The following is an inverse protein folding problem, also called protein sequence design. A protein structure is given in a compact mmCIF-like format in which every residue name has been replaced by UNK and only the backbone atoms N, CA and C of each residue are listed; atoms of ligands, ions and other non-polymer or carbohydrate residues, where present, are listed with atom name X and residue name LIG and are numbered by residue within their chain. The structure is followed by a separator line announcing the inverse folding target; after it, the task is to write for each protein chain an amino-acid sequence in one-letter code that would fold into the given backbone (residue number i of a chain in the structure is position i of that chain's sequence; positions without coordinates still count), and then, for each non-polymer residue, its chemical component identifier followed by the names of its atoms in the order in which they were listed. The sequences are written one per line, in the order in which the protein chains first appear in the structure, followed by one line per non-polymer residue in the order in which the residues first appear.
data_IF_732704890250
#
_entry.id   IF_732704890250
#
_cell.length_a   1.000
_cell.length_b   1.000
_cell.length_c   1.000
_cell.angle_alpha   90.00
_cell.angle_beta   90.00
_cell.angle_gamma   90.00
#
_symmetry.space_group_name_H-M   'P 1'
#
loop_
_entity.id
_entity.type
_entity.pdbx_description
1 polymer ?
#
# COMPACT_ATOMS: atom_id res chain seq x y z
N UNK A 1 0.25 -7.04 24.67
CA UNK A 1 0.67 -5.45 23.91
C UNK A 1 -0.10 -4.96 23.65
N UNK A 2 -1.67 -5.81 22.65
CA UNK A 2 -2.55 -5.06 22.14
C UNK A 2 -3.48 -4.79 23.33
N UNK A 3 -3.80 -5.45 24.19
CA UNK A 3 -4.53 -4.95 25.53
C UNK A 3 -4.12 -3.60 26.34
N UNK A 4 -2.95 -3.46 26.51
CA UNK A 4 -2.06 -2.58 26.98
C UNK A 4 -2.65 -1.16 26.01
N UNK A 5 -2.58 -1.31 24.60
CA UNK A 5 -2.49 -0.42 23.74
C UNK A 5 -4.12 -0.39 23.43
N UNK A 6 -4.96 -0.68 23.91
CA UNK A 6 -6.55 -0.70 24.17
C UNK A 6 -7.06 0.21 25.36
N UNK A 7 -5.93 0.00 26.42
CA UNK A 7 -6.57 0.51 27.51
C UNK A 7 -5.83 1.99 27.72
N UNK A 8 -4.49 2.34 26.13
CA UNK A 8 -4.40 3.66 26.25
C UNK A 8 -5.57 4.24 25.28
N UNK A 9 -5.54 3.80 24.24
CA UNK A 9 -6.16 4.34 23.61
C UNK A 9 -7.56 4.70 23.66
N UNK A 10 -8.29 3.69 24.58
CA UNK A 10 -9.41 4.09 24.99
C UNK A 10 -10.05 4.80 26.16
N UNK A 11 -8.55 5.26 27.40
CA UNK A 11 -9.04 5.80 28.34
C UNK A 11 -8.61 7.46 27.92
N UNK A 12 -10.15 7.89 28.53
CA UNK A 12 -10.77 9.55 28.04
C UNK A 12 -9.95 10.10 28.91
N UNK A 13 -9.34 10.36 30.15
CA UNK A 13 -8.98 11.14 31.03
C UNK A 13 -7.42 11.06 30.84
N UNK A 14 -7.21 12.68 31.20
CA UNK A 14 -6.03 13.07 31.12
C UNK A 14 -4.68 13.15 30.09
N UNK A 15 -4.81 14.85 29.67
CA UNK A 15 -4.32 15.19 28.50
C UNK A 15 -3.95 14.56 27.22
N UNK A 16 -4.41 15.13 26.34
CA UNK A 16 -3.92 15.15 24.82
C UNK A 16 -2.76 13.99 24.00
N UNK A 17 -1.92 14.16 25.25
CA UNK A 17 -0.93 13.64 24.82
C UNK A 17 -0.49 11.88 25.25
N UNK A 18 -1.58 11.84 26.17
CA UNK A 18 -1.44 10.10 27.31
C UNK A 18 -2.08 8.91 26.18
N UNK A 19 -3.05 9.59 25.09
CA UNK A 19 -3.90 8.59 24.43
C UNK A 19 -3.41 7.90 22.85
N UNK A 20 -2.31 8.41 22.49
CA UNK A 20 -1.21 8.12 21.03
C UNK A 20 0.06 7.17 21.82
N UNK A 21 -0.09 6.13 20.47
CA UNK A 21 0.86 4.74 20.60
C UNK A 21 2.29 5.75 20.27
N UNK A 22 3.23 5.46 20.53
CA UNK A 22 4.60 5.53 19.76
C UNK A 22 5.30 5.06 18.87
N UNK A 23 5.65 5.08 17.90
CA UNK A 23 5.98 4.90 16.83
C UNK A 23 6.54 3.59 16.92
N UNK A 24 7.42 3.18 17.60
CA UNK A 24 7.98 1.69 18.26
C UNK A 24 6.30 0.76 18.74
N UNK A 25 6.04 1.29 19.78
CA UNK A 25 4.33 0.17 20.05
C UNK A 25 3.56 0.21 19.43
N UNK A 26 3.35 0.92 18.23
CA UNK A 26 2.55 0.82 17.18
C UNK A 26 3.09 -0.34 16.32
N UNK A 27 4.01 -0.07 15.88
CA UNK A 27 4.63 -1.54 14.95
C UNK A 27 4.62 -2.68 15.71
N UNK A 28 4.81 -2.93 17.17
CA UNK A 28 5.11 -3.93 18.26
C UNK A 28 3.57 -4.68 18.12
N UNK A 29 2.46 -3.61 18.28
CA UNK A 29 1.20 -3.78 18.27
C UNK A 29 0.65 -4.41 16.81
N UNK A 30 0.82 -3.72 15.90
CA UNK A 30 0.78 -4.44 13.92
C UNK A 30 1.60 -5.95 13.97
N UNK A 31 2.95 -6.01 14.81
CA UNK A 31 3.64 -7.43 14.43
C UNK A 31 2.97 -7.80 15.03
N UNK A 32 1.89 -8.13 16.55
CA UNK A 32 1.41 -9.10 16.76
C UNK A 32 0.11 -9.73 15.83
N UNK A 33 -0.78 -8.36 15.66
CA UNK A 33 -2.08 -8.48 14.92
C UNK A 33 -1.50 -9.38 13.48
N UNK A 34 -0.33 -8.97 12.82
CA UNK A 34 -0.42 -9.54 11.47
C UNK A 34 0.35 -11.30 11.76
N UNK A 35 0.81 -11.65 13.22
CA UNK A 35 1.20 -12.81 13.16
C UNK A 35 -0.08 -13.51 14.52
N UNK A 36 -0.85 -13.32 14.24
CA UNK A 36 -2.55 -13.74 14.52
C UNK A 36 -2.57 -13.89 15.68
N UNK A 37 -2.06 -13.15 16.71
CA UNK A 37 -1.69 -13.52 17.93
C UNK A 37 -3.11 -12.56 18.67
N UNK A 38 -3.90 -11.74 17.74
CA UNK A 38 -4.94 -10.61 18.48
C UNK A 38 -5.89 -11.45 18.16
N UNK A 39 -7.57 -11.37 19.02
CA UNK A 39 -8.93 -11.99 18.44
C UNK A 39 -9.66 -10.79 17.42
N UNK A 40 -10.14 -11.33 16.31
CA UNK A 40 -10.92 -10.27 16.01
C UNK A 40 -11.57 -9.04 16.55
N UNK A 41 -12.00 -8.91 18.35
CA UNK A 41 -12.72 -8.72 19.23
C UNK A 41 -11.75 -7.45 19.03
N UNK A 42 -10.25 -7.59 19.27
CA UNK A 42 -9.15 -6.85 19.74
C UNK A 42 -8.87 -5.62 18.44
N UNK A 43 -9.01 -6.58 17.26
CA UNK A 43 -8.53 -5.48 16.32
C UNK A 43 -9.78 -5.08 16.17
N UNK A 44 -10.66 -5.14 16.14
CA UNK A 44 -11.59 -4.35 15.70
C UNK A 44 -11.88 -3.07 16.58
N UNK A 45 -11.67 -3.36 18.02
CA UNK A 45 -11.48 -2.35 19.24
C UNK A 45 -10.71 -1.55 18.90
N UNK A 46 -9.24 -1.84 18.41
CA UNK A 46 -8.14 -1.17 18.31
C UNK A 46 -8.48 -0.24 17.03
N UNK A 47 -9.23 -0.58 16.08
CA UNK A 47 -9.47 0.20 14.76
C UNK A 47 -10.31 1.43 14.80
N UNK A 48 -11.18 1.09 15.78
CA UNK A 48 -12.49 2.00 16.38
C UNK A 48 -11.99 3.10 17.15
N UNK A 49 -11.12 2.41 18.39
CA UNK A 49 -10.09 3.77 18.97
C UNK A 49 -9.61 4.53 18.49
N UNK A 50 -8.33 4.19 17.41
CA UNK A 50 -7.67 4.87 16.98
C UNK A 50 -8.82 5.93 15.65
N UNK A 51 -9.67 5.58 15.13
CA UNK A 51 -10.48 6.33 14.23
C UNK A 51 -11.49 7.09 15.07
N UNK A 52 -11.65 6.87 16.16
CA UNK A 52 -12.34 7.90 17.23
C UNK A 52 -11.41 9.22 17.44
N UNK A 53 -10.36 8.59 17.89
CA UNK A 53 -9.24 9.59 18.27
C UNK A 53 -8.52 10.65 17.52
N UNK A 54 -8.24 9.64 16.27
CA UNK A 54 -7.74 10.21 15.47
C UNK A 54 -6.13 9.61 15.39
N UNK A 55 -5.42 9.30 13.89
CA UNK A 55 -4.09 8.82 14.42
C UNK A 55 -3.37 9.83 14.06
N UNK A 56 -1.97 9.75 14.77
CA UNK A 56 -1.04 10.60 14.77
C UNK A 56 0.18 9.85 13.35
N UNK A 57 0.79 10.55 13.30
CA UNK A 57 1.62 10.35 12.11
C UNK A 57 2.89 9.25 13.10
N UNK A 58 3.04 9.38 14.09
CA UNK A 58 4.26 8.39 14.71
C UNK A 58 3.53 6.79 14.48
N UNK A 59 2.25 6.87 14.61
CA UNK A 59 1.57 5.39 15.03
C UNK A 59 1.22 4.90 13.05
N UNK A 60 0.74 5.74 12.70
CA UNK A 60 0.67 5.31 10.77
C UNK A 60 2.57 5.03 10.43
N UNK A 61 3.34 5.21 10.95
CA UNK A 61 4.38 5.02 10.55
C UNK A 61 5.47 3.94 10.85
N UNK A 62 4.74 3.57 12.24
CA UNK A 62 4.61 2.10 13.46
C UNK A 62 4.35 1.24 11.81
N UNK A 63 2.87 1.41 12.21
CA UNK A 63 1.71 0.30 11.51
C UNK A 63 2.25 -0.04 9.98
N UNK A 64 2.71 1.05 9.33
CA UNK A 64 3.14 0.74 7.76
C UNK A 64 5.07 -0.30 8.04
N UNK A 65 5.41 0.40 9.02
CA UNK A 65 6.94 -0.48 9.19
C UNK A 65 6.55 -1.76 9.17
N UNK A 66 5.42 -2.57 10.34
CA UNK A 66 5.30 -3.60 10.39
C UNK A 66 5.08 -4.34 9.28
N UNK A 67 4.08 -3.97 8.35
CA UNK A 67 3.53 -4.19 7.14
C UNK A 67 4.15 -4.16 6.17
N UNK A 68 5.78 -3.11 6.29
CA UNK A 68 6.36 -3.80 5.34
C UNK A 68 7.21 -4.73 5.73
N UNK A 69 7.63 -5.08 6.83
CA UNK A 69 8.29 -5.94 7.43
C UNK A 69 7.71 -7.14 7.07
N UNK A 70 6.45 -7.36 6.91
CA UNK A 70 5.79 -8.65 6.76
C UNK A 70 5.70 -8.88 5.50
N UNK A 71 5.81 -8.11 4.75
CA UNK A 71 5.63 -8.40 2.92
C UNK A 71 6.54 -9.41 2.56
N UNK A 72 6.01 -10.41 1.33
CA UNK A 72 6.71 -11.39 1.20
C UNK A 72 7.85 -10.16 0.13
N UNK A 73 9.40 -10.71 -0.02
CA UNK A 73 10.49 -10.08 -0.81
C UNK A 73 9.86 -10.18 -1.69
N UNK A 74 10.62 -8.98 -2.78
CA UNK A 74 10.32 -8.89 -3.76
C UNK A 74 11.74 -8.88 -4.59
N UNK A 75 12.11 -9.61 -5.28
CA UNK A 75 13.39 -9.34 -6.39
C UNK A 75 13.45 -8.23 -7.13
N UNK A 76 13.79 -7.06 -6.70
CA UNK A 76 13.71 -6.11 -7.73
C UNK A 76 15.25 -5.59 -7.38
N UNK A 77 16.19 -6.01 -8.29
CA UNK A 77 17.64 -5.27 -8.12
C UNK A 77 17.19 -3.89 -9.01
N UNK A 78 17.56 -2.61 -8.09
CA UNK A 78 17.99 -1.13 -8.46
C UNK A 78 18.68 -1.43 -9.79
N UNK A 79 19.99 -1.35 -9.16
CA UNK A 79 20.96 -1.13 -10.04
C UNK A 79 20.30 -2.36 -11.45
N UNK A 80 20.68 -1.25 -12.09
CA UNK A 80 20.65 -1.84 -13.74
C UNK A 80 18.79 -1.77 -14.33
N UNK A 81 18.19 -0.54 -13.70
CA UNK A 81 16.59 -0.80 -14.39
C UNK A 81 16.86 0.42 -15.62
N UNK A 82 17.76 0.33 -16.86
CA UNK A 82 18.08 0.97 -17.35
C UNK A 82 16.62 1.70 -18.41
N UNK A 83 16.62 3.33 -18.67
CA UNK A 83 15.09 3.78 -18.92
C UNK A 83 15.18 3.29 -20.17
N UNK A 84 13.72 2.84 -20.31
CA UNK A 84 13.02 2.05 -21.62
C UNK A 84 12.77 3.21 -22.31
N UNK A 85 13.39 2.34 -23.55
CA UNK A 85 13.73 3.55 -24.36
C UNK A 85 12.29 3.34 -25.50
N UNK A 86 11.45 4.17 -25.45
CA UNK A 86 10.13 3.94 -26.10
C UNK A 86 10.54 4.76 -27.43
N UNK A 87 11.10 4.13 -28.35
CA UNK A 87 11.17 4.95 -29.67
C UNK A 87 10.19 5.57 -30.44
N UNK A 88 10.13 6.63 -30.67
CA UNK A 88 9.39 7.34 -31.19
C UNK A 88 8.42 8.74 -30.43
N UNK A 89 8.63 8.67 -29.39
CA UNK A 89 8.14 9.76 -28.47
C UNK A 89 8.88 11.33 -28.05
N UNK A 90 9.73 11.59 -29.16
CA UNK A 90 10.91 12.71 -28.83
C UNK A 90 11.69 12.60 -27.67
N UNK A 91 11.52 11.91 -26.87
CA UNK A 91 12.12 11.78 -25.46
C UNK A 91 14.06 11.84 -25.38
N UNK A 92 14.24 11.53 -26.57
CA UNK A 92 15.81 12.01 -26.23
C UNK A 92 16.68 13.82 -25.98
N UNK A 93 15.34 14.29 -26.24
CA UNK A 93 15.79 15.58 -25.32
C UNK A 93 15.13 15.71 -23.86
N UNK A 94 14.71 14.84 -23.46
CA UNK A 94 14.32 15.28 -21.86
C UNK A 94 14.78 14.41 -20.65
N UNK A 95 15.74 13.32 -21.14
CA UNK A 95 16.45 11.98 -20.31
C UNK A 95 17.69 12.50 -19.99
N UNK A 96 18.35 13.53 -20.04
CA UNK A 96 19.84 13.84 -19.86
C UNK A 96 19.80 14.01 -18.48
N UNK A 97 18.59 14.27 -17.45
CA UNK A 97 19.09 14.49 -16.14
C UNK A 97 18.03 13.21 -15.31
N UNK A 98 17.52 12.04 -15.90
CA UNK A 98 17.00 11.52 -14.57
C UNK A 98 17.55 10.44 -14.44
N UNK A 99 18.03 10.00 -13.62
CA UNK A 99 18.95 8.66 -13.12
C UNK A 99 18.06 7.65 -13.40
N UNK A 100 18.53 6.33 -13.65
CA UNK A 100 18.03 5.17 -14.03
C UNK A 100 17.13 4.64 -13.03
N UNK A 101 16.90 5.11 -12.16
CA UNK A 101 16.65 4.94 -10.39
C UNK A 101 15.33 4.98 -9.41
N UNK A 102 14.42 5.43 -10.38
CA UNK A 102 13.28 6.32 -10.25
C UNK A 102 12.23 4.81 -10.49
N UNK A 103 11.60 4.67 -9.86
CA UNK A 103 10.50 3.98 -9.24
C UNK A 103 9.17 4.44 -8.48
N UNK A 104 8.49 4.31 -9.23
CA UNK A 104 6.91 5.26 -9.03
C UNK A 104 5.91 3.91 -9.17
N UNK A 105 5.28 4.31 -7.83
CA UNK A 105 3.93 3.89 -7.56
C UNK A 105 3.00 4.85 -7.67
N UNK A 106 1.74 4.44 -8.12
CA UNK A 106 0.54 5.47 -8.30
C UNK A 106 -0.37 5.07 -7.53
N UNK A 107 -0.48 4.67 -6.56
CA UNK A 107 -1.84 3.91 -5.32
C UNK A 107 -2.21 4.90 -4.51
N UNK A 108 -3.66 5.12 -4.49
CA UNK A 108 -4.29 5.86 -3.82
C UNK A 108 -4.84 5.34 -2.75
N UNK A 109 -5.66 6.03 -1.70
CA UNK A 109 -6.10 5.53 -0.55
C UNK A 109 -7.44 4.94 -0.91
N UNK A 110 -7.74 5.33 -2.22
CA UNK A 110 -9.42 5.00 -2.47
C UNK A 110 -10.61 5.37 -1.66
N UNK A 111 -11.69 4.87 -1.78
CA UNK A 111 -13.13 5.36 -1.10
C UNK A 111 -13.35 6.70 -1.01
N UNK A 112 -13.11 7.62 -2.17
CA UNK A 112 -13.40 8.84 -2.03
C UNK A 112 -15.01 9.11 -2.82
N UNK A 113 -15.64 8.03 -3.13
CA UNK A 113 -16.62 7.92 -3.92
C UNK A 113 -17.00 8.84 -4.99
N UNK A 114 -15.82 9.46 -5.22
CA UNK A 114 -15.81 10.18 -6.69
C UNK A 114 -16.75 10.04 -8.09
N UNK A 115 -16.91 8.71 -7.76
CA UNK A 115 -17.69 7.98 -9.48
C UNK A 115 -16.55 7.95 -10.56
N UNK A 116 -15.35 8.54 -10.50
CA UNK A 116 -14.26 8.39 -11.08
C UNK A 116 -13.89 7.21 -12.06
N UNK A 117 -13.17 6.73 -13.46
CA UNK A 117 -12.81 5.97 -13.66
C UNK A 117 -11.55 5.58 -12.88
N UNK A 118 -10.74 4.18 -12.70
CA UNK A 118 -9.12 4.38 -12.09
C UNK A 118 -8.54 5.27 -12.21
N UNK A 119 -8.41 6.26 -11.79
CA UNK A 119 -7.48 7.82 -12.62
C UNK A 119 -5.96 6.97 -12.53
N UNK A 120 -5.78 6.01 -10.75
CA UNK A 120 -4.06 5.71 -10.96
C UNK A 120 -4.01 4.76 -11.74
N UNK A 121 -4.38 3.33 -12.19
CA UNK A 121 -4.35 2.59 -12.77
C UNK A 121 -3.96 2.91 -14.38
N UNK A 122 -4.88 4.35 -14.82
CA UNK A 122 -4.17 5.31 -16.41
C UNK A 122 -3.21 5.56 -15.85
N UNK A 123 -3.17 6.51 -14.70
CA UNK A 123 -1.66 7.47 -14.46
C UNK A 123 -0.31 6.04 -14.70
N UNK A 124 -0.28 4.83 -14.03
CA UNK A 124 0.27 3.93 -14.13
C UNK A 124 0.80 3.78 -15.43
N UNK A 125 -0.40 3.41 -16.35
CA UNK A 125 -0.13 3.10 -17.88
C UNK A 125 0.76 4.02 -18.37
N UNK A 126 0.61 5.43 -18.56
CA UNK A 126 0.61 6.23 -18.95
C UNK A 126 2.01 6.93 -18.43
N UNK A 127 2.32 7.18 -16.82
CA UNK A 127 3.99 7.10 -16.90
C UNK A 127 4.72 6.00 -17.17
N UNK A 128 4.24 4.52 -17.33
CA UNK A 128 5.55 3.60 -17.84
C UNK A 128 5.46 3.81 -19.33
N UNK A 129 4.11 3.89 -20.32
CA UNK A 129 4.39 4.47 -21.63
C UNK A 129 5.55 5.61 -21.64
N UNK A 130 5.83 6.62 -20.87
CA UNK A 130 6.49 7.61 -20.98
C UNK A 130 7.58 7.54 -20.11
N UNK A 131 7.86 5.54 -20.26
CA UNK A 131 9.70 5.32 -19.77
C UNK A 131 9.97 5.23 -18.16
N UNK A 132 9.18 5.86 -17.31
CA UNK A 132 9.01 5.83 -15.96
C UNK A 132 9.02 4.08 -15.67
N UNK A 133 9.77 3.61 -14.74
CA UNK A 133 9.89 2.30 -14.16
C UNK A 133 8.09 2.83 -13.45
N UNK A 134 7.65 1.67 -13.14
CA UNK A 134 5.75 1.68 -12.69
C UNK A 134 5.93 0.08 -11.52
N UNK A 135 6.16 0.07 -10.25
CA UNK A 135 5.36 -1.13 -9.91
C UNK A 135 4.22 -0.16 -8.79
N UNK A 136 3.07 -0.81 -9.48
CA UNK A 136 1.84 -0.67 -9.27
C UNK A 136 1.34 -1.53 -8.25
N UNK A 137 1.20 -0.96 -6.52
CA UNK A 137 0.23 -1.57 -5.94
C UNK A 137 -0.79 -1.42 -5.89
N UNK A 138 -1.48 -2.84 -5.69
CA UNK A 138 -3.27 -2.58 -5.83
C UNK A 138 -4.04 -3.61 -5.25
N UNK A 139 -5.06 -3.45 -5.17
CA UNK A 139 -6.37 -4.45 -4.76
C UNK A 139 -7.70 -4.38 -5.34
N UNK A 140 -8.29 -4.92 -5.65
CA UNK A 140 -9.59 -5.39 -5.71
C UNK A 140 -10.56 -4.20 -5.04
N UNK A 141 -11.37 -4.03 -4.88
CA UNK A 141 -12.45 -2.65 -4.54
C UNK A 141 -13.12 -3.64 -2.82
N UNK A 142 -13.01 -2.85 -1.85
CA UNK A 142 -13.63 -3.14 -0.99
C UNK A 142 -15.26 -2.43 -0.75
N UNK A 143 -14.52 -0.79 -1.34
CA UNK A 143 -16.03 -0.18 -0.96
C UNK A 143 -16.16 0.37 -2.33
N UNK A 144 -15.57 0.58 -2.95
CA UNK A 144 -16.11 1.39 -4.70
C UNK A 144 -16.95 0.04 -5.68
N UNK A 145 -17.32 0.11 -6.93
CA UNK A 145 -17.54 -0.61 -7.64
C UNK A 145 -16.52 -1.10 -8.61
N UNK A 146 -15.60 -0.72 -8.80
CA UNK A 146 -13.87 -1.67 -9.34
C UNK A 146 -12.90 -1.38 -8.50
N UNK A 147 -11.86 -2.16 -8.17
CA UNK A 147 -10.70 -1.34 -8.10
C UNK A 147 -9.62 -1.54 -8.36
N UNK A 148 -8.51 -1.17 -8.96
CA UNK A 148 -7.61 -1.43 -9.46
C UNK A 148 -7.16 -2.78 -10.05
N UNK A 149 -7.36 -4.03 -9.49
CA UNK A 149 -6.76 -5.61 -9.71
C UNK A 149 -7.85 -5.44 -10.93
N UNK A 150 -9.40 -5.28 -10.59
CA UNK A 150 -10.66 -5.58 -10.97
C UNK A 150 -10.27 -4.93 -12.64
N UNK A 151 -9.94 -4.15 -12.78
CA UNK A 151 -9.70 -3.34 -14.09
C UNK A 151 -8.96 -4.13 -14.30
N UNK A 152 -7.62 -4.21 -14.17
CA UNK A 152 -6.09 -4.62 -15.13
C UNK A 152 -6.58 -6.04 -15.39
N UNK A 153 -7.69 -6.89 -14.27
CA UNK A 153 -7.68 -8.65 -14.94
C UNK A 153 -8.73 -8.60 -16.19
N UNK A 154 -9.79 -7.55 -16.27
CA UNK A 154 -10.44 -7.29 -17.33
C UNK A 154 -9.82 -6.90 -18.49
N UNK A 155 -8.48 -6.27 -18.36
CA UNK A 155 -7.92 -5.64 -19.39
C UNK A 155 -6.79 -6.98 -20.12
N UNK A 156 -6.91 -8.28 -19.75
CA UNK A 156 -6.12 -9.27 -19.68
C UNK A 156 -4.93 -9.59 -18.76
N UNK A 157 -5.02 -8.77 -17.85
CA UNK A 157 -3.57 -8.67 -16.94
C UNK A 157 -3.94 -10.08 -16.63
N UNK A 158 -2.88 -10.62 -16.16
CA UNK A 158 -2.50 -11.74 -14.89
C UNK A 158 -1.95 -11.03 -13.71
N UNK A 159 -2.88 -11.22 -12.68
CA UNK A 159 -2.94 -10.17 -11.03
C UNK A 159 -2.11 -11.78 -10.34
N UNK A 160 -1.88 -13.06 -10.68
CA UNK A 160 -1.63 -13.80 -9.75
C UNK A 160 -0.24 -14.11 -10.48
N UNK A 161 0.41 -13.16 -10.11
CA UNK A 161 2.23 -13.05 -10.51
C UNK A 161 2.84 -13.93 -9.44
N UNK A 162 3.97 -14.42 -9.18
CA UNK A 162 4.53 -14.51 -7.83
C UNK A 162 5.43 -13.00 -7.76
N UNK A 163 5.82 -12.93 -6.32
CA UNK A 163 7.01 -12.34 -6.46
C UNK A 163 8.27 -12.09 -7.77
N UNK A 164 8.91 -12.86 -8.38
CA UNK A 164 9.87 -12.90 -9.36
C UNK A 164 9.08 -12.83 -10.57
N UNK A 165 7.97 -13.52 -10.72
CA UNK A 165 7.52 -12.98 -12.00
C UNK A 165 6.83 -11.70 -12.22
N UNK A 166 6.46 -10.66 -11.09
CA UNK A 166 6.27 -9.69 -11.13
C UNK A 166 7.93 -8.69 -11.34
N UNK A 167 8.57 -9.30 -10.51
CA UNK A 167 9.87 -8.11 -10.73
C UNK A 167 10.72 -8.62 -12.00
N UNK A 168 10.14 -9.77 -12.88
CA UNK A 168 10.71 -10.06 -14.10
C UNK A 168 9.88 -9.13 -15.32
N UNK A 169 8.63 -9.05 -14.84
CA UNK A 169 7.60 -8.24 -15.97
C UNK A 169 7.87 -6.48 -15.72
N UNK A 170 8.41 -6.41 -14.28
CA UNK A 170 9.15 -4.69 -14.46
C UNK A 170 10.28 -4.62 -14.74
N UNK A 171 11.17 -5.41 -15.17
CA UNK A 171 12.43 -5.80 -15.72
C UNK A 171 12.07 -5.59 -17.90
N UNK A 172 11.63 -6.61 -17.77
CA UNK A 172 11.01 -6.40 -19.21
C UNK A 172 9.81 -5.21 -20.01
N UNK A 173 9.38 -4.82 -18.94
CA UNK A 173 8.06 -4.17 -19.94
C UNK A 173 7.99 -2.60 -19.24
N UNK A 174 8.78 -2.84 -18.05
CA UNK A 174 9.15 -1.13 -17.75
C UNK A 174 7.52 -0.57 -16.53
N UNK A 175 6.73 -1.70 -16.54
CA UNK A 175 5.60 -1.89 -15.35
C UNK A 175 5.53 -3.24 -15.03
N UNK A 176 4.93 -3.11 -13.50
CA UNK A 176 4.31 -4.27 -12.82
C UNK A 176 2.99 -4.04 -12.30
N UNK A 177 2.31 -5.03 -12.00
CA UNK A 177 1.23 -4.82 -11.27
C UNK A 177 1.45 -5.65 -9.73
N UNK A 178 1.54 -5.13 -8.79
CA UNK A 178 1.63 -6.13 -7.12
C UNK A 178 0.57 -5.84 -6.72
N UNK A 179 -0.08 -6.90 -6.62
CA UNK A 179 -1.52 -7.64 -6.11
C UNK A 179 -1.13 -7.50 -4.42
N UNK A 180 -1.90 -6.98 -3.83
CA UNK A 180 -1.77 -6.81 -2.13
C UNK A 180 -1.70 -7.79 -1.52
N UNK A 181 -3.13 -9.14 -2.21
CA UNK A 181 -2.81 -10.30 -1.37
C UNK A 181 -1.77 -11.20 -1.67
N UNK A 182 -1.24 -11.52 -2.87
CA UNK A 182 -0.06 -12.41 -2.53
C UNK A 182 1.03 -11.46 -2.08
N UNK A 183 1.01 -10.42 -2.19
CA UNK A 183 2.39 -9.78 -1.57
C UNK A 183 1.87 -9.49 0.58
N UNK A 184 1.24 -9.30 0.99
CA UNK A 184 1.01 -9.12 2.18
C UNK A 184 0.40 -10.11 2.57
N UNK A 185 0.51 -11.31 2.98
CA UNK A 185 -0.41 -12.67 2.95
C UNK A 185 -0.75 -12.77 4.26
N UNK A 186 0.04 -11.80 5.39
CA UNK A 186 -0.49 -11.77 6.99
C UNK A 186 -1.17 -10.88 7.06
N UNK A 187 -1.35 -10.07 5.93
CA UNK A 187 -2.87 -8.99 6.43
C UNK A 187 -4.60 -9.87 5.93
N UNK A 188 -4.19 -10.85 5.91
CA UNK A 188 -5.46 -12.10 6.18
C UNK A 188 -6.02 -11.82 7.52
N UNK A 189 -5.18 -11.38 8.33
CA UNK A 189 -5.77 -11.72 9.86
C UNK A 189 -6.68 -10.63 10.08
N UNK A 190 -6.75 -9.58 9.06
CA UNK A 190 -7.35 -8.59 9.38
C UNK A 190 -8.52 -8.00 8.66
N UNK A 191 -8.84 -9.14 7.58
CA UNK A 191 -9.62 -8.96 6.37
C UNK A 191 -11.02 -8.93 6.69
N UNK A 192 -10.81 -10.71 7.72
CA UNK A 192 -12.53 -10.73 8.34
C UNK A 192 -13.07 -9.19 8.81
N UNK A 193 -12.66 -8.38 9.87
CA UNK A 193 -13.02 -7.59 10.90
C UNK A 193 -12.93 -6.30 9.82
N UNK A 194 -12.37 -5.86 8.88
CA UNK A 194 -12.32 -5.08 8.18
C UNK A 194 -13.82 -4.97 6.87
N UNK A 195 -13.87 -6.34 6.84
CA UNK A 195 -15.05 -6.30 5.96
C UNK A 195 -16.58 -6.32 6.67
N UNK A 196 -16.64 -6.55 8.25
CA UNK A 196 -17.49 -6.83 8.91
C UNK A 196 -17.89 -5.18 9.42
N UNK A 197 -16.70 -4.38 10.06
CA UNK A 197 -16.73 -2.89 10.26
C UNK A 197 -17.40 -1.79 8.99
N UNK A 198 -17.39 -2.32 7.63
CA UNK A 198 -17.88 -1.32 6.56
C UNK A 198 -17.14 -0.05 6.79
N UNK A 199 -16.29 0.41 7.35
CA UNK A 199 -15.67 1.59 7.05
C UNK A 199 -14.27 1.69 6.99
N UNK A 200 -14.22 3.31 6.92
CA UNK A 200 -12.82 3.82 6.78
C UNK A 200 -11.89 3.46 7.99
N UNK A 201 -10.80 2.84 8.15
CA UNK A 201 -9.87 2.58 9.02
C UNK A 201 -8.37 3.28 8.66
N UNK A 202 -7.57 3.07 9.58
CA UNK A 202 -6.00 3.46 9.46
C UNK A 202 -5.39 2.71 7.94
N UNK A 203 -5.86 1.66 7.70
CA UNK A 203 -5.92 0.88 6.68
C UNK A 203 -5.68 1.19 5.73
N UNK A 204 -7.03 2.25 5.30
CA UNK A 204 -7.16 3.07 3.88
C UNK A 204 -5.75 4.18 3.27
N UNK A 205 -5.21 4.34 4.76
CA UNK A 205 -4.13 5.06 4.23
C UNK A 205 -2.83 4.38 4.50
N UNK A 206 -2.70 3.06 5.27
CA UNK A 206 -1.48 2.19 5.04
C UNK A 206 -1.37 1.58 3.50
N UNK A 207 -2.56 1.60 2.95
CA UNK A 207 -2.27 0.68 1.58
C UNK A 207 -1.21 1.43 0.72
N UNK A 208 -1.42 3.10 0.35
CA UNK A 208 -0.46 3.68 -0.50
C UNK A 208 1.19 3.59 0.04
N UNK A 209 0.95 3.29 1.45
CA UNK A 209 2.88 3.25 2.46
C UNK A 209 3.35 2.28 2.41
N UNK A 210 2.67 1.27 2.14
CA UNK A 210 3.11 -0.44 2.02
C UNK A 210 3.68 -1.05 1.04
N UNK A 211 4.10 -0.46 -0.44
CA UNK A 211 4.39 -1.30 -1.19
C UNK A 211 5.73 -1.45 -1.25
N UNK A 212 5.53 -3.06 -1.40
CA UNK A 212 6.77 -4.01 -1.42
C UNK A 212 8.07 -3.64 -2.23
N UNK A 213 7.50 -3.04 -3.28
CA UNK A 213 8.69 -2.12 -4.10
C UNK A 213 9.30 -1.80 -4.00
N UNK A 214 9.14 -0.48 -2.72
CA UNK A 214 10.25 0.47 -1.79
C UNK A 214 10.07 1.33 -3.27
N UNK A 215 9.04 1.60 -3.81
CA UNK A 215 9.20 2.53 -4.83
C UNK A 215 9.77 4.19 -4.08
N UNK A 216 10.78 4.70 -4.68
CA UNK A 216 11.32 5.86 -4.12
C UNK A 216 10.44 7.23 -4.58
N UNK A 217 9.56 7.27 -5.73
CA UNK A 217 8.58 8.08 -6.18
C UNK A 217 7.05 7.67 -6.54
N UNK A 218 6.30 8.60 -5.37
CA UNK A 218 4.75 8.12 -5.67
C UNK A 218 4.16 9.16 -5.55
N UNK A 219 2.28 9.25 -6.56
CA UNK A 219 2.13 10.54 -6.74
C UNK A 219 0.28 9.11 -5.52
N UNK A 220 0.06 10.19 -4.97
CA UNK A 220 -0.66 9.25 -3.77
C UNK A 220 -2.39 10.36 -4.10
N UNK A 221 -2.96 9.48 -4.75
CA UNK A 221 -4.42 9.97 -4.42
C UNK A 221 -5.23 10.10 -3.27
N UNK A 222 -6.05 11.13 -2.86
CA UNK A 222 -6.27 11.17 -1.25
C UNK A 222 -8.04 12.12 -1.56
#
# INVERSE_FOLDING_TARGET
MILDALHRLANPSTAEQAQSLSREEARAVMSDVLAGKCTDAQIAAMLIALRMKGETVEEIVGFAEAIRAAAAPLPIERNGLEPIVVSGTGRDALMEETPGESLIDTSGTGGDASGTFNISTATALVTAGAGVWVAKHGNRSISSKCGSADVVEALGVNIQLSPERAAQCLREVGICFLYAPNLHPAMKQVQAVRRELRMRTMFNLLGPLTNPARANGQVVGV
#
